data_IF_051493508400
#
_entry.id   IF_051493508400
#
_cell.length_a   1.000
_cell.length_b   1.000
_cell.length_c   1.000
_cell.angle_alpha   90.00
_cell.angle_beta   90.00
_cell.angle_gamma   90.00
#
_symmetry.space_group_name_H-M   'P 1'
#
loop_
_entity.id
_entity.type
_entity.pdbx_description
1 polymer ?
#
# COMPACT_ATOMS: atom_id res chain seq x y z
N UNK A 1 -33.66 -55.48 3.86
CA UNK A 1 -33.26 -54.23 3.39
C UNK A 1 -34.21 -53.16 4.61
N UNK A 2 -33.26 -51.81 4.95
CA UNK A 2 -33.84 -50.98 6.01
C UNK A 2 -33.53 -49.80 5.67
N UNK A 3 -34.29 -49.07 4.96
CA UNK A 3 -33.90 -47.98 4.90
C UNK A 3 -33.94 -46.52 6.06
N UNK A 4 -32.99 -45.91 6.55
CA UNK A 4 -32.52 -44.95 7.78
C UNK A 4 -33.14 -43.47 6.99
N UNK A 5 -34.17 -42.83 7.34
CA UNK A 5 -34.27 -41.69 7.25
C UNK A 5 -33.98 -40.74 7.85
N UNK A 6 -32.97 -40.32 7.67
CA UNK A 6 -32.09 -39.35 8.62
C UNK A 6 -32.67 -37.83 8.59
N UNK A 7 -33.65 -37.37 9.43
CA UNK A 7 -34.27 -36.07 9.47
C UNK A 7 -33.47 -35.13 9.92
N UNK A 8 -32.85 -34.31 9.07
CA UNK A 8 -31.88 -33.00 9.96
C UNK A 8 -32.63 -32.12 10.31
N UNK A 9 -32.11 -32.08 11.64
CA UNK A 9 -33.15 -30.65 12.26
C UNK A 9 -32.43 -29.24 12.20
N UNK A 10 -33.03 -28.18 11.33
CA UNK A 10 -32.61 -26.57 11.71
C UNK A 10 -31.55 -26.83 13.34
N UNK A 11 -30.75 -25.84 13.17
CA UNK A 11 -29.94 -25.04 14.27
C UNK A 11 -30.80 -24.00 14.75
N UNK A 12 -30.64 -23.74 15.93
CA UNK A 12 -31.74 -22.66 16.91
C UNK A 12 -31.12 -21.36 16.27
N UNK A 13 -32.13 -20.17 16.25
CA UNK A 13 -31.61 -18.96 15.72
C UNK A 13 -31.22 -18.21 16.96
N UNK A 14 -29.78 -17.59 16.97
CA UNK A 14 -29.92 -16.96 17.98
C UNK A 14 -30.42 -15.54 17.68
N UNK A 15 -31.32 -14.96 18.75
CA UNK A 15 -32.09 -13.27 18.78
C UNK A 15 -30.80 -12.85 19.22
N UNK A 16 -30.21 -11.80 18.07
CA UNK A 16 -28.88 -10.96 18.51
C UNK A 16 -30.17 -9.62 19.36
N UNK A 17 -29.44 -9.56 20.73
CA UNK A 17 -29.92 -7.97 21.34
C UNK A 17 -29.48 -7.00 20.70
N UNK A 18 -30.44 -5.80 19.89
CA UNK A 18 -29.84 -4.71 19.85
C UNK A 18 -29.06 -4.00 20.79
N UNK A 19 -27.94 -3.45 20.85
CA UNK A 19 -27.89 -2.60 21.73
C UNK A 19 -27.03 -1.44 21.13
N UNK A 20 -28.36 -0.48 21.72
CA UNK A 20 -28.12 0.60 20.67
C UNK A 20 -27.20 1.62 21.76
N UNK A 21 -26.16 2.43 20.64
CA UNK A 21 -24.81 3.24 21.51
C UNK A 21 -25.38 4.80 21.63
N UNK A 22 -25.42 5.18 22.81
CA UNK A 22 -25.62 6.42 23.74
C UNK A 22 -24.50 6.97 22.67
N UNK A 23 -25.33 8.29 21.95
CA UNK A 23 -24.87 9.89 21.66
C UNK A 23 -24.54 10.53 22.91
N UNK A 24 -23.05 10.65 23.04
CA UNK A 24 -22.94 11.66 23.65
C UNK A 24 -22.45 13.05 22.92
N UNK A 25 -23.39 14.03 22.77
CA UNK A 25 -22.86 15.28 22.30
C UNK A 25 -21.87 15.65 23.32
N UNK A 26 -20.68 16.45 22.55
CA UNK A 26 -20.15 16.92 23.08
C UNK A 26 -19.88 18.30 22.64
N UNK A 27 -20.17 19.52 23.13
CA UNK A 27 -20.47 21.02 22.97
C UNK A 27 -19.17 21.33 22.86
N UNK A 28 -18.33 22.06 21.31
CA UNK A 28 -17.15 22.55 21.61
C UNK A 28 -17.44 24.40 21.26
N UNK A 29 -16.83 24.98 22.79
CA UNK A 29 -16.45 26.43 22.28
C UNK A 29 -15.44 26.90 22.02
N UNK A 30 -16.43 27.63 20.40
CA UNK A 30 -14.98 28.14 20.29
C UNK A 30 -14.19 29.26 21.12
N UNK A 31 -12.81 29.64 20.72
CA UNK A 31 -11.98 30.90 21.74
C UNK A 31 -11.28 31.39 20.12
N UNK A 32 -11.65 32.29 19.61
CA UNK A 32 -11.11 33.17 18.57
C UNK A 32 -9.95 33.42 19.54
N UNK A 33 -8.68 34.18 18.66
CA UNK A 33 -7.56 34.97 19.09
C UNK A 33 -7.23 35.47 17.64
N UNK A 34 -7.36 37.13 17.38
CA UNK A 34 -7.07 37.76 16.61
C UNK A 34 -5.44 38.08 16.52
N UNK A 35 -4.44 38.04 16.08
CA UNK A 35 -3.45 39.03 16.02
C UNK A 35 -3.31 39.25 14.89
N UNK A 36 -3.15 40.24 14.64
CA UNK A 36 -2.83 41.56 13.42
C UNK A 36 -1.46 41.59 13.53
N UNK A 37 -0.24 41.76 12.96
CA UNK A 37 1.33 42.04 12.85
C UNK A 37 1.40 42.73 11.64
N UNK A 38 1.44 43.95 11.63
CA UNK A 38 1.99 44.68 10.52
C UNK A 38 3.45 44.99 10.56
N UNK A 39 4.47 45.21 9.58
CA UNK A 39 5.75 45.17 9.56
C UNK A 39 6.69 44.84 8.66
N UNK A 40 7.00 45.46 7.96
CA UNK A 40 7.78 46.63 7.27
C UNK A 40 9.13 46.12 6.27
N UNK A 41 9.27 47.10 5.53
CA UNK A 41 9.89 46.55 3.87
C UNK A 41 11.45 47.03 4.78
N UNK A 42 12.69 46.13 3.84
CA UNK A 42 13.75 46.31 4.27
C UNK A 42 14.88 45.89 2.85
N UNK A 43 14.82 46.98 1.58
CA UNK A 43 15.18 47.30 1.04
C UNK A 43 17.31 47.14 1.18
N UNK A 44 18.05 45.97 1.08
CA UNK A 44 19.64 45.95 1.23
C UNK A 44 20.19 44.84 -0.09
N UNK A 45 20.67 45.87 -0.92
CA UNK A 45 21.59 44.94 -2.11
C UNK A 45 22.88 44.72 -1.04
N UNK A 46 23.65 43.89 -1.25
CA UNK A 46 24.85 43.66 -1.35
C UNK A 46 25.65 42.06 -1.89
N UNK A 47 26.24 42.20 -2.70
CA UNK A 47 27.20 41.74 -3.31
C UNK A 47 28.16 40.43 -2.44
N UNK A 48 27.81 39.21 -2.89
CA UNK A 48 29.20 38.59 -2.58
C UNK A 48 29.63 37.29 -1.76
N UNK A 49 29.74 36.36 -2.06
CA UNK A 49 30.29 35.41 -1.49
C UNK A 49 29.94 33.65 -1.68
N UNK A 50 31.05 33.08 -2.05
CA UNK A 50 30.92 31.76 -2.94
C UNK A 50 30.69 30.56 -1.47
N UNK A 51 30.13 29.80 -2.11
CA UNK A 51 30.17 28.03 -1.43
C UNK A 51 29.64 28.09 -0.25
N UNK A 52 28.64 26.83 -0.83
CA UNK A 52 28.01 25.97 0.09
C UNK A 52 27.32 25.08 -0.18
N UNK A 53 27.61 24.01 -0.61
CA UNK A 53 27.30 22.64 -0.57
C UNK A 53 25.81 22.53 0.37
N UNK A 54 24.87 22.54 -0.18
CA UNK A 54 23.20 22.76 0.00
C UNK A 54 22.82 21.40 0.01
N UNK A 55 23.16 19.78 0.47
CA UNK A 55 22.82 18.91 -0.16
C UNK A 55 20.86 19.28 0.33
N UNK A 56 20.14 19.42 -0.42
CA UNK A 56 18.71 19.57 -0.82
C UNK A 56 18.23 18.32 -0.62
N UNK A 57 18.10 17.59 0.70
CA UNK A 57 16.96 16.24 0.63
C UNK A 57 15.98 16.37 0.61
N UNK A 58 15.94 16.29 -1.23
CA UNK A 58 14.13 16.01 -0.91
C UNK A 58 13.69 14.79 -1.13
N UNK A 59 12.65 14.98 0.02
CA UNK A 59 11.98 14.32 0.73
C UNK A 59 11.52 13.88 -0.74
N UNK A 60 11.00 12.57 -1.00
CA UNK A 60 10.23 11.55 -1.69
C UNK A 60 8.50 12.43 -1.99
N UNK A 61 8.65 13.92 -2.74
CA UNK A 61 6.95 14.04 -2.68
C UNK A 61 5.92 13.26 -3.17
N UNK A 62 5.01 12.73 -2.60
CA UNK A 62 4.08 11.57 -3.09
C UNK A 62 3.64 12.38 -4.27
N UNK A 63 4.00 12.51 -5.60
CA UNK A 63 3.67 13.10 -6.10
C UNK A 63 2.74 12.56 -7.26
N UNK A 64 1.30 13.23 -7.04
CA UNK A 64 0.48 12.83 -7.64
C UNK A 64 0.97 11.74 -9.58
N UNK A 65 0.28 11.24 -9.54
CA UNK A 65 0.81 10.23 -11.38
C UNK A 65 0.54 11.16 -12.01
N UNK A 66 1.44 11.92 -12.51
CA UNK A 66 0.84 12.16 -13.86
C UNK A 66 2.28 11.35 -15.11
N UNK A 67 2.32 9.96 -14.23
CA UNK A 67 2.83 9.14 -15.49
C UNK A 67 2.37 7.54 -15.30
N UNK A 68 2.17 7.22 -16.73
CA UNK A 68 2.19 5.53 -16.43
C UNK A 68 2.70 4.84 -15.83
N UNK A 69 1.66 3.96 -14.91
CA UNK A 69 2.78 2.99 -13.96
C UNK A 69 3.62 1.64 -15.27
N UNK A 70 4.32 1.47 -14.87
CA UNK A 70 5.13 0.24 -15.33
C UNK A 70 4.98 -0.61 -14.25
N UNK A 71 4.65 -2.03 -14.13
CA UNK A 71 4.99 -3.30 -13.49
C UNK A 71 5.82 -4.43 -13.75
N UNK A 72 6.88 -4.62 -13.06
CA UNK A 72 8.15 -5.49 -13.71
C UNK A 72 7.95 -6.66 -12.52
N UNK A 73 9.06 -7.23 -13.28
CA UNK A 73 8.96 -8.81 -12.16
C UNK A 73 10.94 -8.41 -11.60
N UNK A 74 11.17 -8.56 -10.75
CA UNK A 74 12.21 -8.69 -9.55
C UNK A 74 12.38 -9.86 -9.05
N UNK A 75 14.27 -9.95 -9.08
CA UNK A 75 14.86 -11.16 -7.79
C UNK A 75 14.80 -10.68 -6.48
N UNK A 76 14.54 -11.07 -5.48
CA UNK A 76 14.66 -11.02 -4.22
C UNK A 76 15.24 -11.91 -3.86
N UNK A 77 15.09 -11.44 -2.05
CA UNK A 77 15.52 -12.82 -1.08
C UNK A 77 14.25 -13.88 -0.53
N UNK A 78 12.75 -12.94 -1.36
CA UNK A 78 11.52 -13.39 -1.21
C UNK A 78 11.28 -14.24 -2.80
N UNK A 79 11.93 -14.29 -3.84
CA UNK A 79 12.09 -14.95 -4.70
C UNK A 79 11.20 -13.61 -5.45
N UNK A 80 10.95 -14.32 -6.66
CA UNK A 80 10.50 -13.35 -7.77
C UNK A 80 8.91 -12.75 -7.32
N UNK A 81 8.97 -11.24 -7.02
CA UNK A 81 7.78 -10.22 -6.90
C UNK A 81 7.87 -9.37 -8.05
N UNK A 82 6.71 -9.18 -7.91
CA UNK A 82 6.47 -7.50 -8.46
C UNK A 82 7.15 -6.56 -8.08
N UNK A 83 7.66 -5.37 -8.86
CA UNK A 83 8.05 -4.28 -8.42
C UNK A 83 7.89 -3.18 -9.51
N UNK A 84 7.91 -1.56 -9.49
CA UNK A 84 7.20 -0.80 -10.16
C UNK A 84 8.70 -0.95 -10.76
N UNK A 85 8.65 0.59 -11.70
CA UNK A 85 9.65 1.07 -12.91
C UNK A 85 10.62 1.52 -12.06
N UNK A 86 10.72 1.57 -10.84
CA UNK A 86 11.77 2.30 -9.95
C UNK A 86 12.68 1.47 -8.92
N UNK A 87 11.97 -0.20 -8.92
CA UNK A 87 12.45 -1.54 -8.67
C UNK A 87 11.54 -1.17 -7.06
N UNK A 88 10.54 -0.29 -6.46
CA UNK A 88 10.02 -0.55 -5.17
C UNK A 88 9.18 -1.74 -5.28
N UNK A 89 8.77 -2.41 -4.19
CA UNK A 89 8.51 -3.86 -4.23
C UNK A 89 6.61 -3.08 -4.21
N UNK A 90 5.98 -4.37 -4.69
CA UNK A 90 4.36 -3.54 -5.14
C UNK A 90 4.18 -4.99 -3.83
N UNK A 91 2.72 -4.54 -3.74
CA UNK A 91 2.08 -5.25 -2.20
C UNK A 91 0.50 -5.69 -2.93
N UNK A 92 0.24 -6.38 -2.38
CA UNK A 92 -1.45 -6.57 -2.28
C UNK A 92 -1.96 -6.83 -0.70
N UNK A 93 -3.27 -6.53 -0.84
CA UNK A 93 -3.57 -6.41 0.53
C UNK A 93 -5.06 -7.46 0.70
N UNK A 94 -4.90 -8.54 1.95
CA UNK A 94 -6.06 -9.83 1.81
C UNK A 94 -7.27 -9.07 1.97
N UNK A 95 -7.68 -8.03 2.85
CA UNK A 95 -8.77 -7.70 3.01
C UNK A 95 -9.46 -6.67 1.38
N UNK A 96 -8.34 -6.86 0.31
CA UNK A 96 -9.69 -6.05 -1.09
C UNK A 96 -10.22 -7.11 -1.40
N UNK A 97 -10.86 -6.98 -2.14
CA UNK A 97 -12.26 -7.86 -3.14
C UNK A 97 -11.78 -7.43 -4.50
N UNK A 98 -11.74 -8.56 -5.09
CA UNK A 98 -11.85 -8.58 -6.93
C UNK A 98 -11.32 -6.97 -7.27
N UNK A 99 -10.87 -6.07 -7.59
CA UNK A 99 -10.55 -5.05 -8.01
C UNK A 99 -11.55 -4.13 -7.45
N UNK A 100 -11.34 -4.56 -6.22
CA UNK A 100 -11.90 -3.31 -5.35
C UNK A 100 -10.86 -3.34 -4.32
N UNK A 101 -10.72 -2.00 -3.62
CA UNK A 101 -9.65 -1.35 -2.28
C UNK A 101 -10.55 -1.14 -1.44
N UNK A 102 -10.06 -2.18 -0.22
CA UNK A 102 -10.53 -1.52 1.23
C UNK A 102 -9.63 -0.49 1.96
N UNK A 103 -8.30 -0.13 1.34
CA UNK A 103 -7.89 0.71 1.97
C UNK A 103 -7.71 2.20 1.63
N UNK A 104 -8.15 3.29 2.56
CA UNK A 104 -8.75 4.83 2.16
C UNK A 104 -8.12 5.20 3.65
N UNK A 105 -8.14 6.29 3.37
CA UNK A 105 -7.53 6.90 4.17
C UNK A 105 -6.20 7.07 5.53
N UNK A 106 -5.79 6.78 6.76
CA UNK A 106 -4.84 6.47 7.67
C UNK A 106 -4.61 4.96 6.59
N UNK A 107 -5.06 4.04 6.14
CA UNK A 107 -4.47 3.06 5.75
C UNK A 107 -3.83 3.35 4.57
N UNK A 108 -4.40 4.30 3.52
CA UNK A 108 -3.34 4.26 2.12
C UNK A 108 -2.32 5.99 2.65
N UNK A 109 -2.47 6.57 3.31
CA UNK A 109 -0.83 6.81 4.32
C UNK A 109 -0.03 6.05 4.56
N UNK A 110 -0.01 4.96 5.39
CA UNK A 110 0.76 3.78 5.33
C UNK A 110 1.25 3.26 4.40
N UNK A 111 0.20 2.67 3.28
CA UNK A 111 0.25 1.98 2.00
C UNK A 111 -0.52 2.43 0.63
N UNK A 112 0.68 3.61 0.56
CA UNK A 112 0.55 4.57 -0.85
C UNK A 112 0.07 3.76 -2.10
N UNK A 113 -1.22 3.99 -2.82
CA UNK A 113 -1.42 3.05 -4.08
C UNK A 113 -0.87 3.36 -5.35
N UNK A 114 -0.77 2.22 -5.86
CA UNK A 114 0.16 2.52 -6.95
C UNK A 114 -0.84 3.01 -8.01
N UNK A 115 -0.54 4.22 -8.26
CA UNK A 115 -1.25 5.11 -9.27
C UNK A 115 -0.34 4.98 -10.39
N UNK A 116 -1.33 5.57 -11.26
CA UNK A 116 -1.60 5.45 -13.18
C UNK A 116 -2.19 6.58 -13.83
N UNK A 117 -1.93 7.05 -14.37
CA UNK A 117 -3.14 8.16 -15.43
C UNK A 117 -3.26 7.61 -16.97
N UNK A 118 -2.98 6.24 -16.90
CA UNK A 118 -3.36 5.34 -18.01
C UNK A 118 -3.23 3.82 -18.14
N UNK A 119 -2.82 3.29 -18.92
CA UNK A 119 -3.30 2.13 -19.07
C UNK A 119 -1.43 1.37 -18.38
N UNK A 120 -1.53 0.75 -17.47
CA UNK A 120 -0.44 0.47 -17.16
C UNK A 120 0.23 -0.47 -17.78
N UNK A 121 1.60 -0.64 -17.89
CA UNK A 121 2.32 -0.67 -18.93
C UNK A 121 3.57 -2.31 -17.98
N UNK A 122 3.22 -3.07 -19.11
CA UNK A 122 3.62 -4.95 -18.26
C UNK A 122 5.49 -4.17 -19.08
N UNK A 123 5.78 -4.78 -17.76
CA UNK A 123 7.73 -4.89 -17.64
C UNK A 123 7.93 -6.58 -18.12
N UNK A 124 9.22 -6.62 -17.83
CA UNK A 124 9.62 -8.05 -17.75
C UNK A 124 9.27 -8.99 -16.99
N UNK A 125 9.25 -10.04 -17.09
CA UNK A 125 8.51 -10.95 -16.36
C UNK A 125 6.64 -10.92 -16.00
N UNK A 126 6.21 -9.88 -16.22
CA UNK A 126 4.49 -9.37 -16.38
C UNK A 126 4.03 -9.88 -16.86
N UNK A 127 3.05 -10.82 -16.82
CA UNK A 127 1.75 -11.18 -17.79
C UNK A 127 1.00 -9.85 -17.90
N UNK A 128 1.14 -9.30 -18.97
CA UNK A 128 -0.16 -7.90 -19.35
C UNK A 128 -1.45 -8.16 -19.44
N UNK A 129 -1.87 -9.58 -19.15
CA UNK A 129 -3.25 -9.67 -19.28
C UNK A 129 -4.03 -9.54 -18.14
N UNK A 130 -2.48 -9.48 -17.01
CA UNK A 130 -3.35 -9.60 -15.24
C UNK A 130 -3.14 -8.11 -15.04
N UNK A 131 -2.76 -7.37 -15.72
CA UNK A 131 -3.18 -5.99 -16.03
C UNK A 131 -4.22 -4.82 -15.47
N UNK A 132 -4.44 -4.72 -14.77
CA UNK A 132 -5.76 -3.63 -15.07
C UNK A 132 -5.57 -2.43 -14.23
N UNK A 133 -6.85 -1.82 -13.79
CA UNK A 133 -6.61 -0.71 -13.12
C UNK A 133 -8.65 -0.08 -12.34
N UNK A 134 -8.44 0.09 -11.26
CA UNK A 134 -9.75 0.48 -10.69
C UNK A 134 -9.57 1.94 -10.24
N UNK A 135 -11.33 2.53 -10.45
CA UNK A 135 -11.48 3.83 -9.98
C UNK A 135 -11.40 4.27 -8.44
N UNK A 136 -10.99 4.81 -7.90
CA UNK A 136 -10.83 5.00 -6.30
C UNK A 136 -11.90 6.30 -5.83
N UNK A 137 -12.81 6.00 -4.81
CA UNK A 137 -13.16 7.40 -4.29
C UNK A 137 -12.91 8.59 -4.19
N UNK A 138 -11.45 8.89 -4.18
CA UNK A 138 -10.89 9.93 -4.20
C UNK A 138 -10.32 10.64 -5.63
N UNK A 139 -11.45 9.81 -6.57
CA UNK A 139 -10.70 9.93 -8.13
C UNK A 139 -9.86 9.42 -8.74
N UNK A 140 -8.76 9.08 -7.98
CA UNK A 140 -7.39 8.45 -8.41
C UNK A 140 -7.49 7.38 -8.89
N UNK A 141 -6.60 6.54 -9.90
CA UNK A 141 -6.89 5.76 -11.04
C UNK A 141 -5.53 4.72 -10.09
N UNK A 142 -5.90 3.68 -9.57
CA UNK A 142 -5.14 2.43 -9.16
C UNK A 142 -4.70 1.21 -9.49
N UNK A 143 -3.74 0.91 -9.97
CA UNK A 143 -3.23 -0.50 -10.46
C UNK A 143 -4.00 -1.51 -9.98
N UNK A 144 -4.12 -2.40 -11.15
CA UNK A 144 -4.28 -3.92 -10.33
C UNK A 144 -3.42 -4.99 -11.05
N UNK A 145 -3.26 -5.91 -10.60
CA UNK A 145 -2.58 -7.19 -11.24
C UNK A 145 -2.93 -8.64 -10.77
N UNK A 146 -3.83 -9.49 -11.61
CA UNK A 146 -4.59 -10.58 -11.80
C UNK A 146 -5.51 -9.97 -10.27
N UNK A 147 -6.62 -8.94 -10.53
CA UNK A 147 -7.99 -8.47 -9.85
C UNK A 147 -7.08 -7.73 -8.31
N UNK A 148 -6.03 -7.57 -7.84
CA UNK A 148 -5.26 -7.48 -6.42
C UNK A 148 -5.26 -5.59 -6.95
N UNK A 149 -5.59 -4.97 -6.01
CA UNK A 149 -4.96 -3.68 -6.09
C UNK A 149 -3.76 -3.59 -5.46
N UNK A 150 -2.97 -2.87 -5.99
CA UNK A 150 -1.65 -3.00 -5.75
C UNK A 150 -0.89 -1.36 -5.07
N UNK A 151 -0.15 -2.16 -4.19
CA UNK A 151 0.71 -0.68 -3.36
C UNK A 151 1.69 -0.54 -3.30
N UNK A 152 2.51 0.07 -2.40
CA UNK A 152 3.64 0.60 -1.80
C UNK A 152 3.64 0.16 0.16
N UNK A 153 4.62 0.08 0.48
CA UNK A 153 4.93 -0.07 2.14
C UNK A 153 5.73 1.10 2.67
N UNK A 154 5.36 2.08 2.97
CA UNK A 154 6.18 3.64 3.42
C UNK A 154 7.30 3.53 4.26
N UNK A 155 7.47 2.21 4.99
CA UNK A 155 8.44 1.63 5.22
C UNK A 155 9.64 1.39 4.80
N UNK A 156 9.40 0.60 3.28
CA UNK A 156 10.24 0.67 2.40
C UNK A 156 10.98 1.96 1.46
N UNK A 157 12.26 2.29 2.47
CA UNK A 157 12.77 3.47 1.50
C UNK A 157 13.59 3.79 -0.22
N UNK A 158 13.76 1.98 -0.09
CA UNK A 158 14.46 1.96 -1.49
C UNK A 158 14.42 0.53 -2.11
N UNK A 159 14.87 0.58 -3.39
CA UNK A 159 14.45 -0.64 -4.34
C UNK A 159 14.93 -1.83 -3.41
N UNK A 160 14.94 -3.03 -3.75
CA UNK A 160 14.40 -4.48 -2.91
C UNK A 160 14.08 -4.57 -1.64
N UNK A 161 13.51 -3.68 -0.88
CA UNK A 161 13.57 -3.56 0.34
C UNK A 161 11.44 -3.87 -0.12
N UNK A 162 11.78 -4.88 1.10
CA UNK A 162 10.17 -5.83 1.20
C UNK A 162 9.49 -5.86 2.75
N UNK A 163 9.91 -5.01 3.84
CA UNK A 163 9.39 -5.10 4.63
C UNK A 163 8.18 -5.04 5.13
N UNK A 164 7.25 -4.58 4.17
CA UNK A 164 5.57 -4.90 4.19
C UNK A 164 5.22 -6.42 4.16
N UNK A 165 6.05 -7.26 3.90
CA UNK A 165 5.99 -8.86 3.74
C UNK A 165 5.69 -9.12 5.12
N UNK A 166 4.25 -9.57 4.92
CA UNK A 166 3.30 -10.28 6.41
C UNK A 166 2.73 -9.41 7.24
N UNK A 167 3.27 -8.03 7.41
CA UNK A 167 2.65 -7.28 8.16
C UNK A 167 0.99 -7.07 8.20
N UNK A 168 0.71 -7.50 9.30
CA UNK A 168 -0.69 -7.72 10.17
C UNK A 168 -0.83 -6.34 10.64
N UNK A 169 -1.97 -5.31 9.25
CA UNK A 169 -2.30 -4.07 9.79
C UNK A 169 -3.64 -3.78 9.34
N UNK A 170 -4.75 -2.95 9.51
CA UNK A 170 -5.47 -2.14 9.04
C UNK A 170 -6.31 -3.39 8.65
N UNK A 171 -6.57 -4.59 9.80
CA UNK A 171 -7.71 -5.77 9.97
C UNK A 171 -7.23 -7.10 8.94
N UNK A 172 -5.87 -7.03 8.20
CA UNK A 172 -5.27 -8.23 7.53
C UNK A 172 -4.43 -7.86 7.17
N UNK A 173 -3.21 -8.81 6.31
CA UNK A 173 -2.20 -8.88 6.44
C UNK A 173 -1.70 -8.66 4.61
N UNK A 174 -0.66 -7.97 5.02
CA UNK A 174 0.03 -7.44 3.57
C UNK A 174 0.52 -8.44 3.20
N UNK A 175 1.14 -8.53 1.80
CA UNK A 175 1.98 -9.56 0.71
C UNK A 175 2.86 -8.61 -0.08
N UNK A 176 3.45 -8.93 -0.21
CA UNK A 176 4.45 -9.10 -1.76
C UNK A 176 3.61 -9.80 -2.63
N UNK A 177 3.47 -9.19 -4.07
CA UNK A 177 2.65 -9.66 -5.07
C UNK A 177 3.68 -11.03 -6.35
N UNK A 178 3.26 -11.64 -6.16
CA UNK A 178 4.57 -12.75 -6.96
C UNK A 178 3.66 -12.47 -8.36
N UNK A 179 4.47 -12.84 -9.53
CA UNK A 179 4.26 -12.88 -11.25
C UNK A 179 3.05 -13.98 -11.91
N UNK A 180 3.44 -14.62 -10.86
CA UNK A 180 1.67 -15.35 -10.99
C UNK A 180 0.48 -14.96 -10.27
N UNK A 181 0.68 -13.40 -9.50
CA UNK A 181 -0.78 -12.34 -9.33
C UNK A 181 -1.04 -13.07 -7.87
N UNK A 182 -0.52 -13.62 -7.04
CA UNK A 182 -0.78 -14.30 -5.71
C UNK A 182 0.24 -13.74 -4.57
N UNK A 183 0.12 -13.48 -3.55
CA UNK A 183 0.49 -13.22 -2.36
C UNK A 183 1.99 -14.29 -1.86
N UNK A 184 3.13 -13.67 -1.88
CA UNK A 184 4.24 -14.08 -1.66
C UNK A 184 4.15 -15.55 -0.09
N UNK A 185 3.95 -16.47 -0.71
CA UNK A 185 3.37 -17.11 0.13
C UNK A 185 4.70 -18.04 0.95
N UNK A 186 4.86 -17.63 2.20
CA UNK A 186 6.77 -17.78 2.90
C UNK A 186 7.72 -16.85 3.18
N UNK A 187 8.29 -16.91 4.94
CA UNK A 187 9.47 -16.43 5.38
C UNK A 187 11.00 -16.31 4.06
N UNK A 188 11.04 -15.41 4.19
CA UNK A 188 12.29 -14.82 3.24
C UNK A 188 12.95 -16.30 3.50
N UNK A 189 13.04 -17.38 2.73
CA UNK A 189 14.58 -18.14 2.55
C UNK A 189 15.44 -17.81 2.55
N UNK A 190 16.40 -17.68 3.89
CA UNK A 190 17.66 -16.95 3.61
C UNK A 190 18.34 -17.91 2.46
N UNK A 191 19.01 -17.86 1.86
CA UNK A 191 20.00 -18.98 1.35
C UNK A 191 21.04 -19.50 2.10
N UNK A 192 20.76 -20.27 1.97
CA UNK A 192 21.46 -21.59 2.91
C UNK A 192 22.66 -21.46 2.26
N UNK A 193 24.20 -20.75 2.86
CA UNK A 193 25.09 -20.81 2.83
C UNK A 193 25.48 -22.43 3.23
N UNK A 194 25.40 -23.03 2.18
CA UNK A 194 26.10 -24.86 2.19
C UNK A 194 27.37 -24.52 2.59
N UNK A 195 27.85 -23.84 3.26
CA UNK A 195 29.66 -23.88 3.60
C UNK A 195 29.96 -25.24 4.65
N UNK A 196 29.86 -26.50 4.07
CA UNK A 196 29.79 -27.66 5.06
C UNK A 196 31.72 -27.58 4.40
N UNK A 197 32.50 -27.26 5.64
CA UNK A 197 34.28 -27.62 5.93
C UNK A 197 33.66 -29.01 6.51
N UNK A 198 33.95 -30.15 5.56
CA UNK A 198 34.00 -31.27 6.88
C UNK A 198 35.82 -31.72 6.90
N UNK A 199 35.91 -31.67 8.49
CA UNK A 199 37.12 -32.68 8.80
C UNK A 199 36.83 -33.96 8.93
#
# INVERSE_FOLDING_TARGET
MRVWNGTKRPPPRRSGRLRRPLVALVALAAVGVLAAGCGSNGSGSSSGGMGGYGSSGTAPASGGASSVATVSAASTSLGMILVDGSGRTLYLFEKDQPNQSACAGACAAAWPVDQTSGTPKAGSGVTASMLGTIKRSDNTTQVTYNKHPLYYFQGDSGTGQHNGQGVDAFGAKWFAVTPAGGAVSGRATTPANGGGYGY
#
